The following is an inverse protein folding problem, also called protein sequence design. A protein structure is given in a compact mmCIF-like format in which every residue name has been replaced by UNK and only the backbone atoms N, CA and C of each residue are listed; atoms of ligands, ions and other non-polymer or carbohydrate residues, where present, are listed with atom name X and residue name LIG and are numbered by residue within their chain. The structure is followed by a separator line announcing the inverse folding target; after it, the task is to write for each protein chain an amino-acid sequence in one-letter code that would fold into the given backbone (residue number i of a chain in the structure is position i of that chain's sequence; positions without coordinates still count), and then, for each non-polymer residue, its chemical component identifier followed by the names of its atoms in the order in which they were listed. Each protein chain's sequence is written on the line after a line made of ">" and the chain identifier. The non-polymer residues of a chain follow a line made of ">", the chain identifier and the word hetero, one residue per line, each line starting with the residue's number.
data_IF_511020949857
#
_entry.id   IF_511020949857
#
_cell.length_a   1.000
_cell.length_b   1.000
_cell.length_c   1.000
_cell.angle_alpha   90.00
_cell.angle_beta   90.00
_cell.angle_gamma   90.00
#
_symmetry.space_group_name_H-M   'P 1'
#
loop_
_entity.id
_entity.type
_entity.pdbx_description
1 polymer ?
#
# COMPACT_ATOMS: atom_id res chain seq x y z
N UNK A 1 4.50 12.44 -2.89
CA UNK A 1 4.22 12.27 -1.47
C UNK A 1 3.29 11.46 -1.10
N UNK A 2 3.20 10.77 -0.56
CA UNK A 2 1.77 9.59 -0.05
C UNK A 2 1.03 9.90 1.54
N UNK A 3 0.38 9.97 1.96
CA UNK A 3 -0.58 9.70 2.66
C UNK A 3 -2.01 8.72 3.07
N UNK A 4 -1.63 8.65 4.36
CA UNK A 4 -3.15 7.71 4.81
C UNK A 4 -4.54 8.14 3.35
N UNK A 5 -4.82 7.04 2.59
CA UNK A 5 -6.14 7.02 2.13
C UNK A 5 -5.51 6.88 0.65
N UNK A 6 -4.18 7.77 0.58
CA UNK A 6 -3.61 7.55 -1.08
C UNK A 6 -3.45 6.29 -1.88
N UNK A 7 -4.71 5.89 -3.20
CA UNK A 7 -4.01 4.56 -3.69
C UNK A 7 -2.93 4.77 -5.00
N UNK A 8 -2.55 3.75 -4.87
CA UNK A 8 -0.79 3.41 -5.38
C UNK A 8 -0.82 2.48 -6.26
N UNK A 9 -0.51 2.36 -7.53
CA UNK A 9 -0.42 1.13 -8.53
C UNK A 9 1.04 0.46 -7.70
N UNK A 10 0.44 -1.00 -7.85
CA UNK A 10 1.98 -1.62 -7.17
C UNK A 10 2.93 -1.84 -8.66
N UNK A 11 3.99 -2.29 -8.59
CA UNK A 11 4.98 -2.14 -9.03
C UNK A 11 5.80 -3.72 -9.12
N UNK A 12 4.89 -4.75 -8.62
CA UNK A 12 5.83 -5.65 -8.18
C UNK A 12 4.68 -7.47 -8.98
N UNK A 13 5.39 -8.68 -8.38
CA UNK A 13 4.89 -9.84 -8.91
C UNK A 13 4.76 -10.25 -7.72
N UNK A 14 3.90 -9.74 -6.60
CA UNK A 14 2.95 -9.88 -5.55
C UNK A 14 1.59 -10.76 -5.92
N UNK A 15 1.08 -9.79 -7.38
CA UNK A 15 -0.28 -10.29 -7.77
C UNK A 15 -0.93 -9.02 -7.48
N UNK A 16 -0.89 -7.80 -6.49
CA UNK A 16 -1.89 -6.75 -6.58
C UNK A 16 -1.31 -5.76 -7.55
N UNK A 17 -2.86 -5.20 -7.54
CA UNK A 17 -2.62 -3.94 -8.73
C UNK A 17 -2.93 -3.02 -7.69
N UNK A 18 -3.32 -2.81 -6.73
CA UNK A 18 -4.09 -1.20 -6.47
C UNK A 18 -3.42 -1.73 -5.24
N UNK A 19 -3.04 -0.64 -4.22
CA UNK A 19 -3.04 -0.89 -2.79
C UNK A 19 -3.55 0.70 -2.37
N UNK A 20 -4.20 0.79 -1.06
CA UNK A 20 -4.40 1.74 -0.49
C UNK A 20 -3.69 1.80 0.96
N UNK A 21 -2.73 3.42 1.14
CA UNK A 21 -1.68 3.18 2.20
C UNK A 21 -2.65 3.68 3.80
N UNK A 22 -2.37 3.26 4.32
CA UNK A 22 -3.14 3.15 5.81
C UNK A 22 -2.27 3.45 6.95
N UNK A 23 -1.34 3.19 6.74
CA UNK A 23 -0.49 4.34 8.14
C UNK A 23 1.13 4.38 7.16
N UNK A 24 1.60 5.87 7.84
CA UNK A 24 3.20 5.79 7.14
C UNK A 24 3.97 5.48 8.60
N UNK A 25 5.08 4.14 8.00
CA UNK A 25 5.83 3.99 9.26
C UNK A 25 6.95 4.93 9.22
N UNK A 26 7.97 4.92 10.54
CA UNK A 26 8.63 5.99 11.14
C UNK A 26 8.34 7.19 12.46
N UNK A 27 7.56 7.10 13.05
CA UNK A 27 6.96 7.90 14.06
C UNK A 27 5.88 8.13 14.26
N UNK A 28 5.19 8.38 15.39
CA UNK A 28 3.98 8.67 15.82
C UNK A 28 3.02 9.96 15.20
N UNK A 29 4.27 11.08 14.59
CA UNK A 29 3.60 12.42 14.20
C UNK A 29 3.86 12.52 12.34
N UNK A 30 4.77 11.16 12.39
CA UNK A 30 4.76 11.03 10.73
C UNK A 30 3.40 10.85 9.95
N UNK A 31 3.12 12.25 8.81
CA UNK A 31 1.97 12.15 8.02
C UNK A 31 1.97 11.40 6.86
N UNK A 32 3.57 12.21 5.94
CA UNK A 32 3.83 11.44 4.82
C UNK A 32 4.87 10.65 4.71
N UNK A 33 5.14 9.84 3.48
CA UNK A 33 5.89 9.23 2.79
C UNK A 33 6.24 9.84 1.87
N UNK A 34 7.40 9.26 1.34
CA UNK A 34 8.70 9.69 0.30
C UNK A 34 8.81 8.69 -0.25
N UNK A 35 10.04 8.51 -1.39
CA UNK A 35 10.78 7.53 -2.11
C UNK A 35 11.56 7.04 -1.10
N UNK A 36 11.48 6.05 -0.77
CA UNK A 36 12.27 5.10 0.44
C UNK A 36 11.65 4.77 1.82
N UNK A 37 10.27 5.33 1.90
CA UNK A 37 9.93 5.25 3.08
C UNK A 37 8.83 3.88 3.07
N UNK A 38 8.98 2.71 4.07
CA UNK A 38 7.92 2.00 4.23
C UNK A 38 6.41 2.98 4.80
N UNK A 39 5.48 1.99 4.53
CA UNK A 39 4.01 2.12 5.04
C UNK A 39 3.35 0.48 4.95
N UNK A 40 2.27 0.74 5.40
CA UNK A 40 1.14 -0.13 5.42
C UNK A 40 0.12 0.56 5.13
N UNK A 41 0.00 -0.60 4.09
CA UNK A 41 -1.21 -0.68 3.20
C UNK A 41 -2.33 -1.57 3.18
N UNK A 42 -3.38 -1.03 2.34
CA UNK A 42 -4.49 -2.22 1.92
C UNK A 42 -4.95 -2.52 0.23
N UNK A 43 -4.79 -4.03 0.20
CA UNK A 43 -5.03 -4.03 -1.26
C UNK A 43 -6.68 -3.77 -1.79
N UNK A 44 -6.55 -3.20 -2.17
CA UNK A 44 -7.88 -2.83 -3.20
C UNK A 44 -8.42 -3.49 -4.33
N UNK A 45 -7.43 -3.83 -5.38
CA UNK A 45 -7.63 -4.55 -6.49
C UNK A 45 -6.34 -5.97 -6.33
N UNK A 46 -6.64 -6.70 -7.00
CA UNK A 46 -5.62 -8.11 -6.89
C UNK A 46 -5.71 -8.95 -8.79
N UNK A 47 -5.01 -9.60 -8.94
CA UNK A 47 -5.23 -10.17 -9.98
C UNK A 47 -6.29 -11.69 -9.54
N UNK A 48 -6.67 -12.19 -10.31
CA UNK A 48 -7.78 -13.98 -10.17
C UNK A 48 -6.46 -14.80 -9.33
N UNK A 49 -6.40 -15.28 -8.49
CA UNK A 49 -5.81 -16.23 -8.45
C UNK A 49 -4.09 -16.43 -7.80
N UNK A 50 -3.81 -14.76 -7.85
CA UNK A 50 -2.65 -14.15 -6.71
C UNK A 50 -3.06 -14.81 -5.14
N UNK A 51 -1.67 -15.19 -4.66
CA UNK A 51 -1.67 -15.27 -3.57
C UNK A 51 -2.01 -14.10 -2.56
N UNK A 52 -1.74 -13.37 -2.62
CA UNK A 52 -2.83 -12.20 -2.04
C UNK A 52 -3.66 -11.66 -2.40
N UNK A 53 -4.62 -10.88 -1.90
CA UNK A 53 -6.47 -10.95 -1.80
C UNK A 53 -6.84 -9.63 -1.33
N UNK A 54 -7.81 -9.02 -2.18
CA UNK A 54 -8.12 -7.63 -1.95
C UNK A 54 -8.97 -8.24 -0.55
N UNK A 55 -8.41 -6.95 0.32
CA UNK A 55 -8.75 -7.00 1.91
C UNK A 55 -7.37 -7.04 2.56
N UNK A 56 -6.48 -8.21 1.94
CA UNK A 56 -5.31 -8.16 2.78
C UNK A 56 -4.63 -6.61 3.03
N UNK A 57 -3.11 -6.61 3.90
CA UNK A 57 -2.66 -5.97 4.48
C UNK A 57 -1.33 -6.18 4.44
#
# INVERSE_FOLDING_TARGET
>A
MIQQESRLRVADNSGAKEVMCIKVLGGSKRRYASIGDVFVATVKDAIPGAGVKKGDV
#
